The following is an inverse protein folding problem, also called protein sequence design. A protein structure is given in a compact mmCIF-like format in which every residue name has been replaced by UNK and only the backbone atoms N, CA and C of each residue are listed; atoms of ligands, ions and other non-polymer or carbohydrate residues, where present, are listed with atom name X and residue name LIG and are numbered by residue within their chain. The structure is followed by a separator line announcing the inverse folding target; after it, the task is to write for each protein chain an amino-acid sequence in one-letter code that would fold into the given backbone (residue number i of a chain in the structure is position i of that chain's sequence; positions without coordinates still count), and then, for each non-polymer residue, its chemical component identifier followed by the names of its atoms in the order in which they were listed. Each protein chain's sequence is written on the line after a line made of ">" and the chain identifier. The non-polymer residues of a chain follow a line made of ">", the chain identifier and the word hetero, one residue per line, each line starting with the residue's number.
data_IF_510667896329
#
_entry.id   IF_510667896329
#
_cell.length_a   1.000
_cell.length_b   1.000
_cell.length_c   1.000
_cell.angle_alpha   90.00
_cell.angle_beta   90.00
_cell.angle_gamma   90.00
#
_symmetry.space_group_name_H-M   'P 1'
#
loop_
_entity.id
_entity.type
_entity.pdbx_description
1 polymer ?
#
# COMPACT_ATOMS: atom_id res chain seq x y z
N UNK A 1 -34.19 15.58 -20.72
CA UNK A 1 -35.33 15.96 -20.61
C UNK A 1 -35.70 16.10 -22.94
N UNK A 2 -36.53 16.20 -22.82
CA UNK A 2 -37.33 16.74 -24.57
C UNK A 2 -37.48 17.68 -24.29
N UNK A 3 -37.16 17.65 -26.01
CA UNK A 3 -37.55 19.77 -26.34
C UNK A 3 -38.18 19.03 -27.87
N UNK A 4 -39.29 20.05 -28.03
CA UNK A 4 -40.36 20.28 -28.68
C UNK A 4 -40.80 22.03 -29.37
N UNK A 5 -40.48 22.07 -30.51
CA UNK A 5 -40.61 23.78 -30.91
C UNK A 5 -41.32 23.02 -32.53
N UNK A 6 -42.30 24.31 -32.79
CA UNK A 6 -42.51 25.01 -33.58
C UNK A 6 -41.80 25.53 -34.90
N UNK A 7 -40.30 25.22 -34.62
CA UNK A 7 -39.27 25.97 -35.13
C UNK A 7 -37.97 24.99 -35.26
N UNK A 8 -37.20 24.92 -36.67
CA UNK A 8 -35.81 24.44 -36.09
C UNK A 8 -34.90 25.63 -34.98
N UNK A 9 -34.31 24.50 -34.30
CA UNK A 9 -34.01 25.20 -33.23
C UNK A 9 -32.38 24.25 -32.68
N UNK A 10 -31.18 25.36 -32.19
CA UNK A 10 -29.84 24.95 -31.94
C UNK A 10 -30.14 25.04 -30.51
N UNK A 11 -28.96 24.35 -29.34
CA UNK A 11 -29.09 24.61 -28.16
C UNK A 11 -27.31 24.77 -27.88
N UNK A 12 -26.96 25.55 -27.31
CA UNK A 12 -25.87 26.30 -26.84
C UNK A 12 -25.95 26.28 -25.20
N UNK A 13 -24.44 25.71 -24.66
CA UNK A 13 -24.55 25.88 -23.52
C UNK A 13 -23.74 26.78 -23.06
N UNK A 14 -23.71 26.98 -21.60
CA UNK A 14 -22.70 27.65 -20.51
C UNK A 14 -21.23 27.03 -20.29
N UNK A 15 -20.72 27.73 -19.45
CA UNK A 15 -19.39 26.97 -19.45
C UNK A 15 -18.96 25.76 -18.80
N UNK A 16 -20.07 25.43 -17.71
CA UNK A 16 -20.13 24.22 -17.02
C UNK A 16 -20.96 22.83 -17.33
N UNK A 17 -21.64 22.98 -18.49
CA UNK A 17 -21.98 21.87 -18.96
C UNK A 17 -21.89 21.54 -20.51
N UNK A 18 -21.52 19.91 -20.30
CA UNK A 18 -21.44 19.36 -21.64
C UNK A 18 -22.52 18.95 -23.04
N UNK A 19 -22.56 19.52 -23.66
CA UNK A 19 -23.55 18.80 -24.81
C UNK A 19 -22.70 18.03 -26.10
N UNK A 20 -21.63 17.83 -25.84
CA UNK A 20 -20.52 16.73 -26.87
C UNK A 20 -21.54 15.70 -27.21
N UNK A 21 -22.22 14.65 -26.56
CA UNK A 21 -22.53 13.58 -26.52
C UNK A 21 -24.37 13.61 -26.73
N UNK A 22 -25.04 14.43 -26.74
CA UNK A 22 -26.24 14.93 -26.85
C UNK A 22 -26.72 15.47 -28.53
N UNK A 23 -27.66 15.33 -28.21
CA UNK A 23 -28.17 16.02 -29.66
C UNK A 23 -28.26 17.70 -29.69
N UNK A 24 -27.84 18.75 -30.12
CA UNK A 24 -27.55 19.86 -30.04
C UNK A 24 -28.70 21.15 -31.44
N UNK A 25 -29.32 20.16 -31.86
CA UNK A 25 -30.53 20.41 -32.68
C UNK A 25 -31.45 19.81 -32.69
N UNK A 26 -32.64 20.46 -33.04
CA UNK A 26 -33.85 19.87 -33.71
C UNK A 26 -34.65 20.70 -34.85
N UNK A 27 -35.41 19.84 -35.98
CA UNK A 27 -36.53 20.42 -36.33
C UNK A 27 -37.71 20.72 -35.89
N UNK A 28 -38.51 21.52 -36.62
CA UNK A 28 -39.96 22.13 -36.36
C UNK A 28 -40.67 20.58 -36.21
N UNK A 29 -41.49 20.84 -35.00
CA UNK A 29 -42.18 19.58 -34.65
C UNK A 29 -42.13 18.34 -33.96
N UNK A 30 -40.04 17.89 -33.95
CA UNK A 30 -39.96 16.67 -33.53
C UNK A 30 -39.61 16.86 -32.19
N UNK A 31 -39.74 15.71 -31.25
CA UNK A 31 -39.09 15.73 -29.82
C UNK A 31 -37.54 15.34 -30.33
N UNK A 32 -37.19 15.61 -29.61
CA UNK A 32 -35.12 15.34 -29.18
C UNK A 32 -35.23 15.41 -27.49
N UNK A 33 -34.07 14.12 -28.04
CA UNK A 33 -33.76 14.23 -26.02
C UNK A 33 -32.53 15.05 -26.05
N UNK A 34 -32.70 15.49 -24.82
CA UNK A 34 -31.42 16.33 -24.41
C UNK A 34 -30.81 15.95 -23.61
N UNK A 35 -29.02 15.64 -23.45
CA UNK A 35 -28.94 14.97 -22.24
C UNK A 35 -27.84 15.90 -21.87
N UNK A 36 -27.91 16.75 -21.38
CA UNK A 36 -26.34 17.10 -20.94
C UNK A 36 -25.85 16.79 -19.58
N UNK A 37 -24.19 16.97 -19.77
CA UNK A 37 -23.59 16.31 -19.05
C UNK A 37 -22.68 17.25 -18.35
N UNK A 38 -22.36 17.38 -16.50
CA UNK A 38 -21.14 18.34 -16.55
C UNK A 38 -19.86 18.17 -17.00
N UNK A 39 -19.42 19.53 -17.21
CA UNK A 39 -17.81 19.08 -17.92
C UNK A 39 -17.27 19.03 -17.08
N UNK A 40 -16.17 17.76 -17.51
CA UNK A 40 -15.24 17.22 -16.33
C UNK A 40 -14.13 18.66 -15.99
N UNK A 41 -13.68 18.41 -15.01
CA UNK A 41 -13.45 19.43 -14.25
C UNK A 41 -13.72 19.86 -12.79
N UNK A 42 -12.68 19.76 -11.94
CA UNK A 42 -13.10 19.86 -10.08
C UNK A 42 -14.00 20.98 -9.82
N UNK A 43 -13.39 22.37 -10.44
CA UNK A 43 -14.31 23.33 -9.93
C UNK A 43 -15.93 23.67 -10.25
N UNK A 44 -16.30 22.85 -11.64
CA UNK A 44 -17.69 22.65 -11.72
C UNK A 44 -18.47 22.27 -11.26
N UNK A 45 -17.83 20.73 -10.25
CA UNK A 45 -18.42 20.09 -9.17
C UNK A 45 -18.28 20.85 -8.14
N UNK A 46 -17.71 21.26 -7.58
CA UNK A 46 -17.09 21.97 -6.14
C UNK A 46 -18.43 22.90 -5.42
N UNK A 47 -19.00 23.31 -6.17
CA UNK A 47 -19.78 24.34 -5.83
C UNK A 47 -20.97 24.12 -6.39
N UNK A 48 -22.58 24.92 -5.52
CA UNK A 48 -23.76 25.30 -6.53
C UNK A 48 -23.66 26.29 -7.44
N UNK A 49 -24.34 26.02 -8.92
CA UNK A 49 -24.24 26.91 -9.51
C UNK A 49 -25.59 27.16 -10.47
N UNK A 50 -26.01 28.22 -11.44
CA UNK A 50 -27.35 28.30 -11.92
C UNK A 50 -26.81 28.59 -13.43
N UNK A 51 -27.07 27.52 -14.18
CA UNK A 51 -26.29 28.03 -15.66
C UNK A 51 -27.69 27.63 -16.35
N UNK A 52 -27.89 28.21 -18.01
CA UNK A 52 -28.39 28.30 -19.19
C UNK A 52 -28.62 27.68 -20.19
N UNK A 53 -29.42 26.81 -20.86
CA UNK A 53 -29.26 26.13 -21.72
C UNK A 53 -30.00 27.19 -22.86
N UNK A 54 -29.35 27.90 -23.92
CA UNK A 54 -29.85 29.38 -24.81
C UNK A 54 -30.63 28.40 -25.68
N UNK A 55 -31.72 28.26 -26.43
CA UNK A 55 -32.07 27.60 -27.93
C UNK A 55 -32.39 29.05 -28.62
N UNK A 56 -32.24 28.97 -29.27
CA UNK A 56 -31.76 29.83 -30.90
C UNK A 56 -32.37 28.98 -32.00
N UNK A 57 -32.97 29.90 -32.94
CA UNK A 57 -33.56 29.40 -34.07
C UNK A 57 -32.20 29.31 -34.76
N UNK A 58 -32.42 28.91 -36.54
CA UNK A 58 -31.59 29.38 -37.62
C UNK A 58 -31.08 30.28 -38.03
N UNK A 59 -31.39 31.26 -37.36
CA UNK A 59 -30.83 32.44 -37.36
C UNK A 59 -29.91 33.22 -36.51
N UNK A 60 -29.74 32.59 -35.12
CA UNK A 60 -29.07 32.96 -34.18
C UNK A 60 -30.01 33.49 -33.15
N UNK A 61 -31.41 34.05 -33.32
CA UNK A 61 -32.31 34.24 -32.34
C UNK A 61 -32.73 33.42 -31.22
N UNK A 62 -32.63 34.16 -29.89
CA UNK A 62 -32.45 33.16 -29.05
C UNK A 62 -34.48 32.70 -28.93
N UNK A 63 -34.75 32.05 -28.96
CA UNK A 63 -36.20 31.47 -28.69
C UNK A 63 -37.01 31.08 -27.69
N UNK A 64 -35.73 30.40 -26.59
CA UNK A 64 -36.17 29.86 -25.83
C UNK A 64 -35.09 29.81 -24.38
N UNK A 65 -35.02 30.12 -23.23
CA UNK A 65 -33.57 29.25 -22.19
C UNK A 65 -34.40 28.41 -20.97
N UNK A 66 -33.40 27.88 -20.84
CA UNK A 66 -33.72 27.09 -19.79
C UNK A 66 -32.87 26.79 -18.29
N UNK A 67 -33.16 27.26 -17.14
CA UNK A 67 -31.59 26.94 -16.05
C UNK A 67 -32.07 25.94 -15.75
N UNK A 68 -30.48 25.38 -15.78
CA UNK A 68 -30.23 24.17 -14.87
C UNK A 68 -29.50 24.56 -13.51
N UNK A 69 -30.16 23.89 -13.07
CA UNK A 69 -29.52 23.97 -11.48
C UNK A 69 -28.68 22.91 -11.04
N UNK A 70 -27.36 23.00 -10.52
CA UNK A 70 -26.86 21.56 -10.03
C UNK A 70 -26.12 22.40 -8.61
N UNK A 71 -26.71 21.23 -7.54
CA UNK A 71 -27.01 22.03 -6.04
C UNK A 71 -25.11 21.70 -5.36
N UNK A 72 -23.97 21.42 -6.32
CA UNK A 72 -22.97 20.99 -5.99
C UNK A 72 -22.79 19.67 -5.59
N UNK A 73 -21.32 19.13 -5.21
CA UNK A 73 -20.92 17.82 -4.24
C UNK A 73 -21.78 18.17 -3.12
N UNK A 74 -22.05 16.77 -2.30
CA UNK A 74 -22.90 17.07 -1.17
C UNK A 74 -21.96 17.43 -0.02
N UNK A 75 -22.11 17.90 0.89
CA UNK A 75 -21.08 18.31 1.84
C UNK A 75 -20.67 16.99 2.40
N UNK A 76 -20.93 15.92 3.13
CA UNK A 76 -20.57 14.60 3.34
C UNK A 76 -20.15 14.05 2.28
N UNK A 77 -19.69 13.98 1.51
CA UNK A 77 -19.16 13.43 0.17
C UNK A 77 -18.03 13.91 -0.46
N UNK A 78 -17.09 13.62 -1.03
CA UNK A 78 -15.66 13.34 -1.70
C UNK A 78 -15.86 12.41 -3.02
N UNK A 79 -14.71 13.02 -3.58
CA UNK A 79 -14.57 12.02 -4.76
C UNK A 79 -12.86 12.52 -5.51
N UNK A 80 -12.26 11.78 -5.82
CA UNK A 80 -10.66 11.64 -6.32
C UNK A 80 -11.08 11.27 -7.49
N UNK A 81 -10.04 11.98 -8.14
CA UNK A 81 -9.61 11.74 -9.91
C UNK A 81 -9.68 10.22 -10.51
N UNK A 82 -8.98 9.52 -9.33
CA UNK A 82 -8.92 8.15 -9.52
C UNK A 82 -9.86 7.63 -8.42
N UNK A 83 -11.16 6.37 -9.29
CA UNK A 83 -11.67 6.15 -8.33
C UNK A 83 -11.47 4.85 -7.34
N UNK A 84 -10.21 3.87 -7.92
CA UNK A 84 -9.50 3.17 -7.44
C UNK A 84 -8.48 3.39 -7.03
N UNK A 85 -8.48 3.09 -5.07
CA UNK A 85 -7.65 3.01 -4.34
C UNK A 85 -6.54 2.23 -4.72
N UNK A 86 -6.33 0.98 -5.42
CA UNK A 86 -5.29 0.16 -5.44
C UNK A 86 -4.33 0.68 -7.04
N UNK A 87 -5.19 1.72 -7.19
CA UNK A 87 -4.61 2.37 -8.44
C UNK A 87 -3.16 3.86 -8.09
N UNK A 88 -4.33 4.47 -6.79
CA UNK A 88 -3.62 5.50 -6.24
C UNK A 88 -2.36 4.71 -5.06
N UNK A 89 -1.37 3.99 -5.57
CA UNK A 89 -0.42 3.56 -4.64
C UNK A 89 0.90 4.83 -4.54
N UNK A 90 1.32 4.89 -3.14
CA UNK A 90 2.21 5.93 -3.24
C UNK A 90 3.42 4.78 -2.46
N UNK A 91 4.72 4.33 -2.95
CA UNK A 91 5.87 3.41 -2.43
C UNK A 91 7.01 4.84 -1.65
N UNK A 92 6.39 4.93 -0.46
CA UNK A 92 7.86 5.15 0.37
C UNK A 92 8.95 4.96 0.65
N UNK A 93 10.15 5.84 0.16
CA UNK A 93 11.25 5.11 0.05
C UNK A 93 11.69 4.54 1.27
N UNK A 94 12.60 3.17 1.77
CA UNK A 94 12.70 2.94 3.08
C UNK A 94 13.94 3.64 3.38
N UNK A 95 14.68 4.99 3.02
CA UNK A 95 15.52 5.38 3.59
C UNK A 95 14.63 6.94 3.98
N UNK A 96 13.27 7.00 3.93
CA UNK A 96 12.29 8.11 3.87
C UNK A 96 12.51 9.12 2.93
N UNK A 97 11.22 9.95 3.30
CA UNK A 97 11.31 10.63 2.19
C UNK A 97 9.85 11.40 2.16
N UNK A 98 9.84 12.84 1.51
CA UNK A 98 8.84 13.66 1.67
C UNK A 98 7.88 13.58 0.23
N UNK A 99 6.79 13.75 0.26
CA UNK A 99 5.87 13.63 -1.15
C UNK A 99 4.64 14.93 -0.91
N UNK A 100 5.27 15.81 -1.87
CA UNK A 100 4.39 17.29 -1.94
C UNK A 100 3.13 16.94 -2.97
N UNK A 101 1.44 17.14 -2.30
CA UNK A 101 0.55 17.61 -3.23
C UNK A 101 0.19 19.30 -3.42
N UNK A 102 0.71 19.17 -4.78
CA UNK A 102 0.51 20.51 -5.59
C UNK A 102 -0.85 20.90 -6.18
N UNK A 103 -1.88 21.80 -5.78
CA UNK A 103 -2.42 22.01 -6.40
C UNK A 103 -4.02 20.85 -6.08
N UNK A 104 -3.64 20.01 -4.96
CA UNK A 104 -4.39 19.00 -4.52
C UNK A 104 -4.13 17.81 -5.51
N UNK A 105 -3.51 18.14 -6.64
CA UNK A 105 -2.56 17.18 -7.20
C UNK A 105 -1.01 16.62 -6.27
N UNK A 106 -1.34 15.19 -6.59
CA UNK A 106 0.76 14.33 -6.36
C UNK A 106 1.22 14.55 -7.47
N UNK A 107 2.78 15.12 -7.31
CA UNK A 107 3.38 14.88 -7.91
C UNK A 107 4.62 13.70 -8.08
N UNK A 108 4.78 12.94 -7.38
CA UNK A 108 5.45 12.49 -6.99
C UNK A 108 5.78 10.90 -8.34
N UNK A 109 6.37 10.08 -8.52
CA UNK A 109 6.17 9.41 -9.61
C UNK A 109 5.07 8.17 -9.22
N UNK A 110 3.80 8.34 -9.24
CA UNK A 110 2.77 7.65 -9.29
C UNK A 110 1.42 8.41 -9.99
N UNK A 111 0.24 8.07 -9.41
CA UNK A 111 -0.83 8.33 -9.82
C UNK A 111 -1.24 9.81 -9.46
N UNK A 112 -1.75 10.84 -9.74
CA UNK A 112 -1.88 12.28 -9.37
C UNK A 112 -3.38 12.27 -8.62
N UNK A 113 -3.49 12.22 -7.16
CA UNK A 113 -4.46 12.31 -6.44
C UNK A 113 -5.09 13.88 -6.45
N UNK A 114 -6.50 14.12 -7.07
CA UNK A 114 -7.11 14.94 -6.86
C UNK A 114 -8.29 15.06 -6.57
N UNK A 115 -8.11 15.20 -5.25
CA UNK A 115 -9.53 15.55 -4.12
C UNK A 115 -10.79 16.67 -4.55
N UNK A 116 -11.87 16.22 -4.62
CA UNK A 116 -13.09 17.21 -5.61
C UNK A 116 -13.96 16.96 -4.17
N UNK A 117 -14.01 18.19 -3.25
CA UNK A 117 -14.78 18.14 -2.38
C UNK A 117 -15.64 19.58 -2.20
N UNK A 118 -16.82 19.68 -1.87
CA UNK A 118 -17.41 21.26 -1.29
C UNK A 118 -16.84 22.15 -0.90
N UNK A 119 -16.57 23.23 -1.61
CA UNK A 119 -15.72 24.48 -1.01
C UNK A 119 -14.15 24.46 -0.60
N UNK A 120 -13.93 22.97 -0.90
CA UNK A 120 -12.58 22.61 -0.20
C UNK A 120 -12.35 22.18 0.80
N UNK A 121 -13.50 21.99 1.68
CA UNK A 121 -13.37 21.83 3.30
C UNK A 121 -13.30 20.67 3.45
N UNK A 122 -11.84 20.11 3.73
CA UNK A 122 -11.73 18.62 3.78
C UNK A 122 -10.50 18.35 4.88
N UNK A 123 -10.14 17.58 5.15
CA UNK A 123 -9.39 17.17 6.23
C UNK A 123 -8.62 16.03 5.91
N UNK A 124 -7.32 15.95 5.90
CA UNK A 124 -6.13 14.89 5.59
C UNK A 124 -5.98 13.96 6.83
N UNK A 125 -5.83 12.81 6.54
CA UNK A 125 -5.31 12.11 7.92
C UNK A 125 -4.47 10.97 7.55
N UNK A 126 -3.89 10.04 7.96
CA UNK A 126 -3.07 8.83 7.76
C UNK A 126 -3.59 7.90 8.37
N UNK A 127 -4.09 7.01 8.51
CA UNK A 127 -4.31 5.51 9.40
C UNK A 127 -3.37 4.89 8.64
N UNK A 128 -2.33 4.07 9.25
CA UNK A 128 -1.49 3.46 9.61
C UNK A 128 -2.36 1.65 9.66
N UNK A 129 -2.62 0.60 9.13
CA UNK A 129 -2.89 -0.80 9.47
C UNK A 129 -2.13 -1.62 9.43
N UNK A 130 -2.54 -3.04 10.66
CA UNK A 130 -1.51 -3.84 10.29
C UNK A 130 -2.45 -4.77 10.33
N UNK A 131 -1.88 -6.02 10.05
CA UNK A 131 -3.20 -7.10 9.79
C UNK A 131 -2.17 -8.58 10.26
N UNK A 132 -2.81 -9.39 11.49
CA UNK A 132 -1.84 -10.10 12.19
C UNK A 132 -2.80 -11.54 12.03
N UNK A 133 -2.31 -12.62 11.85
CA UNK A 133 -2.64 -14.02 11.43
C UNK A 133 -2.18 -14.89 12.45
N UNK A 134 -2.67 -15.61 13.70
CA UNK A 134 -1.61 -16.74 14.18
C UNK A 134 -2.13 -17.41 15.15
N UNK A 135 -1.61 -17.82 16.01
CA UNK A 135 -2.27 -18.68 17.31
C UNK A 135 -2.88 -18.12 18.07
N UNK A 136 -2.06 -16.73 17.99
CA UNK A 136 -3.10 -16.01 19.24
C UNK A 136 -4.49 -15.84 18.58
N UNK A 137 -4.30 -15.74 17.33
CA UNK A 137 -5.52 -15.17 16.95
C UNK A 137 -6.70 -15.97 16.17
N UNK A 138 -6.25 -17.01 16.52
CA UNK A 138 -7.37 -18.58 16.55
C UNK A 138 -7.25 -19.01 15.02
N UNK A 139 -6.17 -18.27 14.38
CA UNK A 139 -5.59 -18.01 13.02
C UNK A 139 -6.99 -17.25 12.22
N UNK A 140 -7.59 -16.36 12.47
CA UNK A 140 -7.90 -15.58 12.40
C UNK A 140 -7.54 -14.45 11.69
N UNK A 141 -7.57 -13.41 11.01
CA UNK A 141 -7.00 -12.64 10.32
C UNK A 141 -7.26 -11.19 11.04
N UNK A 142 -6.45 -10.35 11.97
CA UNK A 142 -7.12 -9.63 12.79
C UNK A 142 -6.52 -8.36 12.55
N UNK A 143 -7.62 -7.05 12.43
CA UNK A 143 -7.04 -5.74 12.07
C UNK A 143 -6.85 -5.05 12.99
N UNK A 144 -5.60 -4.07 12.96
CA UNK A 144 -5.81 -2.68 13.85
C UNK A 144 -5.28 -1.62 12.91
N UNK A 145 -5.62 -0.83 13.48
CA UNK A 145 -5.78 0.57 13.12
C UNK A 145 -5.35 1.75 13.55
N UNK A 146 -4.14 2.87 13.59
CA UNK A 146 -3.61 3.80 14.74
C UNK A 146 -3.46 4.96 13.77
N UNK A 147 -3.98 5.73 13.91
CA UNK A 147 -4.01 7.01 13.54
C UNK A 147 -2.79 7.68 13.98
N UNK A 148 -2.19 8.08 12.47
CA UNK A 148 -0.36 8.75 12.34
C UNK A 148 -0.79 10.39 12.96
N UNK A 149 -0.07 11.32 13.79
CA UNK A 149 -0.31 12.33 13.88
C UNK A 149 1.19 12.82 13.99
N UNK A 150 1.61 14.05 13.56
CA UNK A 150 2.99 14.56 13.65
C UNK A 150 4.31 13.60 13.51
N UNK A 151 5.47 14.10 14.01
CA UNK A 151 6.38 13.48 13.15
C UNK A 151 6.88 12.39 14.22
N UNK A 152 6.17 12.11 15.48
CA UNK A 152 6.50 10.89 16.30
C UNK A 152 6.41 9.88 15.57
N UNK A 153 5.44 9.55 14.83
CA UNK A 153 5.12 8.40 13.86
C UNK A 153 5.93 8.28 12.51
N UNK A 154 6.21 7.24 12.14
CA UNK A 154 6.58 7.21 10.16
C UNK A 154 6.29 8.05 9.32
N UNK A 155 4.90 8.28 9.70
CA UNK A 155 4.48 8.85 8.40
C UNK A 155 3.76 10.51 8.80
N UNK A 156 3.59 11.05 9.02
CA UNK A 156 2.89 12.52 9.44
C UNK A 156 2.71 13.55 7.71
N UNK A 157 1.42 14.00 7.97
CA UNK A 157 0.77 15.36 7.28
C UNK A 157 1.39 16.62 7.55
N UNK A 158 1.67 17.32 6.78
CA UNK A 158 2.17 18.60 7.23
C UNK A 158 1.95 19.96 5.72
N UNK A 159 1.96 21.04 6.22
CA UNK A 159 1.81 21.84 5.55
C UNK A 159 3.28 22.44 4.92
N UNK A 160 3.84 22.72 3.67
CA UNK A 160 4.76 23.98 3.55
C UNK A 160 4.39 25.29 3.69
N UNK A 161 5.64 25.51 3.12
CA UNK A 161 5.61 26.85 3.75
C UNK A 161 5.16 27.85 2.22
N UNK A 162 4.70 27.41 1.54
CA UNK A 162 3.99 27.31 0.22
C UNK A 162 2.27 27.54 0.73
N UNK A 163 2.15 26.69 1.34
CA UNK A 163 0.52 26.33 2.15
C UNK A 163 0.10 24.78 0.83
N UNK A 164 0.90 24.19 0.61
CA UNK A 164 0.78 22.71 0.06
C UNK A 164 0.67 21.57 0.32
N UNK A 165 -0.09 20.48 1.01
CA UNK A 165 -0.21 19.24 1.07
C UNK A 165 0.95 18.52 1.13
N UNK A 166 1.97 18.25 2.23
CA UNK A 166 3.18 17.42 2.21
C UNK A 166 2.88 16.02 2.82
N UNK A 167 3.29 14.87 2.39
CA UNK A 167 3.67 13.86 3.45
C UNK A 167 4.97 13.35 3.59
N UNK A 168 5.16 13.43 4.94
CA UNK A 168 6.73 12.68 4.93
C UNK A 168 6.39 11.41 5.58
N UNK A 169 7.78 10.59 5.12
CA UNK A 169 7.63 9.52 5.98
C UNK A 169 9.56 9.03 6.57
N UNK A 170 9.54 8.87 7.50
CA UNK A 170 10.90 8.49 7.73
C UNK A 170 11.66 7.10 6.93
N UNK A 171 12.74 7.10 7.57
CA UNK A 171 13.58 5.87 6.94
C UNK A 171 12.61 4.89 7.75
N UNK A 172 12.95 3.67 7.67
CA UNK A 172 12.60 2.20 7.62
C UNK A 172 13.52 1.50 8.39
N UNK A 173 13.47 1.21 9.70
CA UNK A 173 14.82 -0.16 10.23
C UNK A 173 14.00 -1.17 10.72
N UNK A 174 12.66 -1.30 9.75
CA UNK A 174 12.01 -2.45 10.32
C UNK A 174 11.13 -3.24 9.51
N UNK A 175 10.28 -3.92 9.64
CA UNK A 175 9.38 -4.32 8.63
C UNK A 175 8.78 -2.87 7.96
N UNK A 176 8.31 -3.67 6.77
CA UNK A 176 7.27 -2.92 5.71
C UNK A 176 6.32 -2.80 6.59
N UNK A 177 5.55 -1.76 6.14
CA UNK A 177 4.88 -0.94 6.58
C UNK A 177 3.49 0.03 5.52
N UNK A 178 2.15 0.36 5.92
CA UNK A 178 1.39 0.57 5.19
C UNK A 178 1.05 1.59 5.94
N UNK A 179 0.02 2.40 5.25
CA UNK A 179 -1.16 3.41 5.52
C UNK A 179 -1.84 3.69 4.84
N UNK A 180 -3.40 4.41 5.21
CA UNK A 180 -4.47 4.86 4.20
C UNK A 180 -3.98 6.17 4.57
N UNK A 181 -4.22 7.13 3.33
CA UNK A 181 -4.11 8.61 3.21
C UNK A 181 -5.53 8.88 3.01
N UNK A 182 -6.35 8.87 3.86
CA UNK A 182 -7.73 9.21 4.29
C UNK A 182 -8.05 11.07 3.98
N UNK A 183 -9.34 11.22 3.27
CA UNK A 183 -9.82 12.16 3.39
C UNK A 183 -11.09 12.69 3.17
N UNK A 184 -11.53 13.00 4.53
CA UNK A 184 -12.80 13.49 4.94
C UNK A 184 -13.39 14.84 4.39
N UNK A 185 -14.70 15.58 4.52
CA UNK A 185 -14.91 16.55 4.48
C UNK A 185 -15.10 16.39 6.14
N UNK A 186 -14.70 17.95 6.24
CA UNK A 186 -14.99 18.65 7.46
C UNK A 186 -15.98 18.47 7.87
N UNK A 187 -17.08 18.25 8.07
CA UNK A 187 -18.43 18.13 8.17
C UNK A 187 -18.57 16.52 8.62
N UNK A 188 -17.61 15.45 7.99
CA UNK A 188 -17.46 13.93 8.02
C UNK A 188 -16.91 14.11 8.90
N UNK A 189 -15.46 14.28 8.92
CA UNK A 189 -14.58 14.62 10.18
C UNK A 189 -14.84 14.97 11.60
N UNK A 190 -15.50 16.15 12.22
CA UNK A 190 -16.00 16.41 12.97
C UNK A 190 -16.83 15.42 13.93
N UNK A 191 -17.54 14.34 12.85
CA UNK A 191 -18.35 13.16 13.42
C UNK A 191 -17.61 12.38 14.29
N UNK A 192 -16.29 12.49 13.23
CA UNK A 192 -15.82 10.69 13.61
C UNK A 192 -14.13 11.14 14.21
N UNK A 193 -14.19 12.71 14.48
CA UNK A 193 -12.58 12.85 14.81
C UNK A 193 -12.25 12.02 16.51
N UNK A 194 -13.48 12.03 17.11
CA UNK A 194 -12.84 11.37 18.48
C UNK A 194 -13.21 10.21 18.49
N UNK A 195 -13.42 9.58 17.41
CA UNK A 195 -13.11 7.93 17.12
C UNK A 195 -11.84 7.89 16.56
N UNK A 196 -11.45 8.82 16.27
CA UNK A 196 -9.51 9.05 15.85
C UNK A 196 -8.92 9.14 16.89
N UNK A 197 -9.22 10.24 17.55
CA UNK A 197 -8.70 10.49 18.82
C UNK A 197 -8.24 9.17 20.18
N UNK A 198 -9.57 8.23 19.87
CA UNK A 198 -9.64 7.46 20.84
C UNK A 198 -9.15 6.06 20.51
N UNK A 199 -8.44 5.96 19.40
CA UNK A 199 -7.80 4.89 18.36
C UNK A 199 -8.77 3.78 18.38
N UNK A 200 -9.90 3.73 18.10
CA UNK A 200 -11.31 2.87 18.13
C UNK A 200 -11.94 2.70 16.80
N UNK A 201 -10.84 1.67 16.02
CA UNK A 201 -11.74 2.02 14.43
C UNK A 201 -11.33 0.30 14.32
N UNK A 202 -12.68 -0.37 13.91
CA UNK A 202 -12.84 -1.47 13.46
C UNK A 202 -12.47 -1.37 11.89
N UNK A 203 -11.86 -2.63 11.61
CA UNK A 203 -12.25 -3.08 9.95
C UNK A 203 -13.12 -2.37 9.28
N UNK A 204 -14.31 -2.72 9.56
CA UNK A 204 -15.60 -2.64 8.80
C UNK A 204 -15.84 -0.39 9.09
N UNK A 205 -15.15 -0.17 10.19
CA UNK A 205 -15.44 0.61 10.17
C UNK A 205 -14.43 2.17 9.00
N UNK A 206 -13.20 1.36 8.69
CA UNK A 206 -12.11 1.75 7.96
C UNK A 206 -12.19 1.53 6.22
N UNK A 207 -12.49 0.22 6.26
CA UNK A 207 -12.69 -0.57 4.98
C UNK A 207 -14.01 -0.68 4.46
N UNK A 208 -15.09 -0.83 5.48
CA UNK A 208 -16.35 -0.66 5.06
C UNK A 208 -17.20 0.89 5.13
N UNK A 209 -17.10 1.28 5.58
CA UNK A 209 -18.34 2.51 6.21
C UNK A 209 -17.56 3.72 5.89
N UNK A 210 -16.40 3.74 5.99
CA UNK A 210 -15.19 4.96 5.71
C UNK A 210 -14.17 4.52 4.25
N UNK A 211 -14.99 3.72 3.67
CA UNK A 211 -13.90 2.91 2.16
C UNK A 211 -13.83 4.14 1.50
N UNK A 212 -14.63 4.97 1.30
CA UNK A 212 -15.14 6.32 0.26
C UNK A 212 -13.99 7.24 0.67
N UNK A 213 -13.54 7.44 1.48
CA UNK A 213 -12.94 8.46 2.43
C UNK A 213 -11.18 7.89 1.85
N UNK A 214 -10.69 6.89 1.62
CA UNK A 214 -9.33 6.86 1.86
C UNK A 214 -8.93 6.78 -0.15
N UNK A 215 -8.14 8.25 -0.09
CA UNK A 215 -7.67 8.45 -1.37
C UNK A 215 -6.75 7.75 -2.15
N UNK A 216 -5.46 7.16 -1.09
CA UNK A 216 -4.43 6.45 -1.36
C UNK A 216 -4.12 5.24 -0.48
N UNK A 217 -3.18 4.48 -0.99
CA UNK A 217 -2.74 3.28 0.16
C UNK A 217 -0.82 4.03 -0.32
N UNK A 218 -0.35 4.27 1.20
CA UNK A 218 1.15 4.42 1.53
C UNK A 218 1.71 2.90 1.26
N UNK A 219 2.79 2.79 0.87
CA UNK A 219 3.48 1.66 1.17
C UNK A 219 4.93 2.06 1.75
N UNK A 220 5.67 1.40 2.68
CA UNK A 220 7.35 1.94 3.04
C UNK A 220 7.70 -0.09 3.31
N UNK A 221 8.67 0.03 2.03
CA UNK A 221 9.24 -1.74 2.27
C UNK A 221 10.04 -1.74 3.52
N UNK A 222 10.53 -3.00 3.76
CA UNK A 222 10.92 -3.00 4.95
C UNK A 222 12.46 -2.76 4.72
N UNK A 223 13.34 -2.27 5.47
CA UNK A 223 14.55 -2.67 5.59
C UNK A 223 15.67 -3.71 5.61
N UNK A 224 15.88 -4.08 4.46
CA UNK A 224 17.09 -4.58 4.39
C UNK A 224 18.12 -4.63 4.46
N UNK A 225 19.06 -4.88 4.98
CA UNK A 225 20.17 -5.11 5.47
C UNK A 225 21.10 -4.87 4.46
N UNK A 226 22.04 -4.41 4.21
CA UNK A 226 23.05 -3.59 2.60
C UNK A 226 24.16 -5.54 2.80
N UNK A 227 23.99 -6.50 3.84
CA UNK A 227 24.57 -7.46 4.05
C UNK A 227 24.11 -8.37 5.12
N UNK A 228 24.09 -10.24 4.96
CA UNK A 228 24.32 -11.16 5.74
C UNK A 228 22.43 -11.51 4.61
N UNK A 229 22.11 -12.40 6.24
CA UNK A 229 20.51 -12.90 5.53
C UNK A 229 19.57 -12.73 6.14
N UNK A 230 18.35 -12.00 5.60
CA UNK A 230 17.15 -11.63 6.00
C UNK A 230 16.31 -12.84 6.33
N UNK A 231 15.20 -12.83 7.46
CA UNK A 231 14.79 -13.73 7.72
C UNK A 231 12.90 -13.47 7.67
N UNK A 232 12.66 -13.75 6.56
CA UNK A 232 10.90 -13.16 6.47
C UNK A 232 10.08 -14.53 6.48
N UNK A 233 8.69 -14.09 7.02
CA UNK A 233 7.42 -15.06 6.90
C UNK A 233 7.57 -15.41 4.99
N UNK A 234 7.23 -16.99 4.68
CA UNK A 234 7.38 -17.27 3.37
C UNK A 234 6.38 -16.97 2.54
N UNK A 235 4.79 -16.32 3.24
CA UNK A 235 3.88 -15.64 2.53
C UNK A 235 3.83 -14.51 2.59
N UNK A 236 3.71 -13.56 3.57
CA UNK A 236 3.27 -12.08 3.42
C UNK A 236 4.76 -11.47 3.40
N UNK A 237 6.16 -11.87 3.05
CA UNK A 237 7.46 -11.79 2.92
C UNK A 237 7.73 -10.83 3.75
N UNK A 238 7.16 -10.42 4.91
CA UNK A 238 7.46 -9.34 5.96
C UNK A 238 8.54 -9.97 7.15
N UNK A 239 9.26 -9.69 7.24
CA UNK A 239 10.25 -10.06 8.76
C UNK A 239 9.66 -10.88 10.16
N UNK A 240 10.04 -11.53 10.38
CA UNK A 240 9.36 -12.40 11.70
C UNK A 240 10.28 -11.21 13.21
N UNK A 241 9.35 -11.48 13.74
CA UNK A 241 9.52 -10.94 15.21
C UNK A 241 9.55 -11.90 16.04
N UNK A 242 10.48 -11.31 16.81
CA UNK A 242 10.58 -11.75 18.52
C UNK A 242 9.73 -11.15 19.27
N UNK A 243 9.32 -12.17 20.62
CA UNK A 243 8.43 -12.15 21.41
C UNK A 243 8.71 -10.53 21.53
N UNK A 244 9.76 -10.07 21.76
CA UNK A 244 10.28 -8.50 22.03
C UNK A 244 10.12 -7.24 21.24
N UNK A 245 9.95 -8.13 19.91
CA UNK A 245 9.02 -7.08 19.13
C UNK A 245 10.42 -6.68 17.79
N UNK A 246 11.60 -7.45 17.93
CA UNK A 246 13.01 -7.05 17.27
C UNK A 246 12.91 -7.97 15.94
N UNK A 247 13.08 -7.49 14.83
CA UNK A 247 13.17 -8.43 13.89
C UNK A 247 14.07 -9.55 14.12
N UNK A 248 13.73 -10.99 13.40
CA UNK A 248 14.46 -11.71 13.70
C UNK A 248 15.12 -11.89 12.36
N UNK A 249 17.03 -11.80 12.91
CA UNK A 249 17.48 -11.72 11.53
C UNK A 249 18.90 -13.01 11.88
N UNK A 250 19.38 -13.29 10.64
CA UNK A 250 20.56 -14.19 11.03
C UNK A 250 22.00 -13.53 11.30
N UNK A 251 22.30 -13.52 12.77
CA UNK A 251 23.68 -13.04 13.01
C UNK A 251 24.82 -13.72 12.02
N UNK A 252 25.66 -12.73 12.02
CA UNK A 252 26.44 -13.44 11.65
C UNK A 252 27.69 -14.51 12.58
N UNK A 253 28.53 -15.69 12.04
CA UNK A 253 28.77 -16.69 13.05
C UNK A 253 29.58 -16.07 13.75
N UNK A 254 29.97 -15.99 15.47
CA UNK A 254 30.13 -15.47 16.55
C UNK A 254 30.85 -16.67 17.34
N UNK A 255 31.11 -18.05 16.29
CA UNK A 255 31.90 -19.21 17.49
C UNK A 255 33.24 -19.12 17.37
N UNK A 256 33.80 -20.01 17.72
CA UNK A 256 35.94 -20.11 17.60
C UNK A 256 36.34 -20.32 16.45
N UNK A 257 35.58 -20.92 15.05
CA UNK A 257 36.35 -20.60 14.06
C UNK A 257 36.59 -19.48 13.47
N UNK A 258 37.86 -20.25 12.73
CA UNK A 258 38.49 -18.82 11.89
C UNK A 258 37.46 -18.88 10.63
N UNK A 259 37.69 -17.83 9.63
CA UNK A 259 37.32 -17.61 8.31
C UNK A 259 37.97 -18.36 7.53
N UNK A 260 39.22 -19.11 7.67
CA UNK A 260 39.59 -20.63 6.71
C UNK A 260 39.16 -21.40 7.46
N UNK A 261 38.94 -21.73 8.60
CA UNK A 261 38.44 -23.19 8.94
C UNK A 261 36.28 -22.90 8.65
N UNK A 262 36.10 -21.59 8.21
CA UNK A 262 34.51 -21.54 7.85
C UNK A 262 34.81 -22.10 6.31
N UNK A 263 35.67 -21.71 5.52
CA UNK A 263 35.39 -22.17 3.92
C UNK A 263 35.87 -23.10 3.91
N UNK A 264 37.04 -23.76 4.60
CA UNK A 264 37.07 -25.60 4.61
C UNK A 264 35.72 -26.25 5.09
N UNK A 265 35.15 -25.85 6.12
CA UNK A 265 34.21 -26.63 6.07
C UNK A 265 33.22 -26.46 5.60
N UNK A 266 32.56 -25.01 5.15
CA UNK A 266 31.41 -24.78 4.81
C UNK A 266 31.11 -23.97 3.12
N UNK A 267 32.52 -24.22 2.50
CA UNK A 267 32.56 -23.52 1.15
C UNK A 267 32.41 -21.70 1.18
N UNK A 268 32.29 -21.41 2.18
CA UNK A 268 32.31 -20.15 2.41
C UNK A 268 32.21 -19.73 4.03
N UNK A 269 32.91 -17.93 3.73
CA UNK A 269 33.15 -17.75 4.74
C UNK A 269 31.75 -17.07 5.83
N UNK A 270 30.77 -16.62 4.66
CA UNK A 270 29.65 -15.87 4.65
C UNK A 270 28.04 -17.05 5.43
N UNK A 271 28.76 -17.12 6.93
CA UNK A 271 28.25 -18.14 7.47
C UNK A 271 27.19 -17.11 8.65
N UNK A 272 26.17 -17.41 9.27
CA UNK A 272 25.25 -16.94 9.86
C UNK A 272 24.36 -17.74 10.49
N UNK A 273 23.90 -17.45 11.85
CA UNK A 273 23.76 -18.32 12.75
C UNK A 273 21.93 -17.78 13.14
N UNK A 274 20.64 -18.81 13.44
CA UNK A 274 19.51 -18.10 13.98
C UNK A 274 19.29 -19.25 14.83
N UNK A 275 18.50 -18.54 16.12
CA UNK A 275 18.13 -19.77 17.08
C UNK A 275 16.91 -20.17 16.89
N UNK A 276 16.58 -21.72 17.11
CA UNK A 276 15.09 -22.14 16.39
C UNK A 276 14.60 -21.63 17.29
N UNK A 277 14.30 -21.20 18.74
CA UNK A 277 13.34 -20.30 19.48
C UNK A 277 13.08 -19.55 19.53
N UNK A 278 13.63 -18.71 18.57
CA UNK A 278 13.53 -17.24 17.58
C UNK A 278 12.10 -17.35 16.59
N UNK A 279 12.40 -18.66 16.28
CA UNK A 279 11.59 -18.86 15.02
C UNK A 279 10.03 -19.04 15.39
N UNK A 280 9.27 -19.81 16.86
CA UNK A 280 8.55 -19.92 16.87
C UNK A 280 8.77 -21.66 16.68
N UNK A 281 8.17 -22.10 17.71
CA UNK A 281 8.70 -24.10 17.58
C UNK A 281 7.67 -24.73 17.11
N UNK A 282 6.64 -24.52 16.71
CA UNK A 282 5.71 -25.31 16.06
C UNK A 282 6.08 -25.64 14.42
N UNK A 283 6.07 -24.72 13.76
CA UNK A 283 7.00 -24.92 12.57
C UNK A 283 7.23 -23.61 11.74
N UNK A 284 8.36 -23.50 11.11
CA UNK A 284 8.57 -22.47 10.38
C UNK A 284 8.27 -22.97 8.98
N UNK A 285 7.83 -22.14 8.25
CA UNK A 285 7.39 -21.38 7.13
C UNK A 285 8.61 -20.05 6.20
N UNK A 286 9.54 -20.04 6.36
CA UNK A 286 10.57 -18.26 6.20
C UNK A 286 10.82 -18.53 4.69
N UNK A 287 11.26 -17.58 4.70
CA UNK A 287 12.31 -16.53 3.28
C UNK A 287 13.04 -16.36 3.79
N UNK A 288 14.15 -17.02 3.00
CA UNK A 288 15.74 -16.63 3.89
C UNK A 288 16.03 -15.85 2.70
N UNK A 289 16.14 -14.57 2.75
CA UNK A 289 17.14 -13.48 1.46
C UNK A 289 17.97 -13.45 1.91
N UNK A 290 19.20 -13.59 0.88
CA UNK A 290 20.48 -13.15 0.69
C UNK A 290 20.11 -11.46 0.35
N UNK A 291 20.71 -10.90 1.30
CA UNK A 291 20.83 -9.15 1.39
C UNK A 291 22.22 -9.12 0.22
N UNK A 292 21.67 -8.16 -0.52
CA UNK A 292 22.90 -7.29 -2.04
C UNK A 292 22.87 -8.52 -2.77
N UNK A 293 22.42 -9.83 -2.86
CA UNK A 293 21.94 -10.54 -4.01
C UNK A 293 21.22 -10.07 -5.19
N UNK A 294 21.73 -10.17 -6.40
CA UNK A 294 21.34 -9.09 -7.69
C UNK A 294 21.08 -10.67 -8.74
N UNK A 295 21.95 -11.74 -8.28
CA UNK A 295 21.45 -12.55 -9.48
C UNK A 295 20.61 -13.41 -9.22
N UNK A 296 20.44 -14.62 -9.99
CA UNK A 296 18.95 -14.89 -10.55
C UNK A 296 19.01 -16.68 -10.14
N UNK A 297 19.78 -16.93 -9.75
CA UNK A 297 20.14 -18.39 -9.98
C UNK A 297 20.47 -18.96 -8.23
N UNK A 298 19.63 -18.75 -7.34
CA UNK A 298 19.64 -19.30 -5.80
C UNK A 298 19.28 -20.46 -5.93
N UNK A 299 20.03 -21.44 -4.86
CA UNK A 299 19.54 -23.25 -4.64
C UNK A 299 19.87 -23.14 -3.23
N UNK A 300 19.10 -24.17 -2.96
CA UNK A 300 19.71 -24.50 -1.41
C UNK A 300 19.95 -25.92 -1.34
N UNK A 301 20.63 -26.68 -0.15
CA UNK A 301 21.04 -28.05 0.59
C UNK A 301 20.94 -27.46 2.03
N UNK A 302 20.20 -28.92 2.73
CA UNK A 302 20.13 -28.95 3.89
C UNK A 302 21.16 -30.28 4.12
N UNK A 303 21.86 -29.49 5.04
CA UNK A 303 22.81 -30.93 5.72
C UNK A 303 22.21 -30.77 7.51
N UNK A 304 21.89 -31.63 7.97
CA UNK A 304 21.88 -32.71 9.47
C UNK A 304 22.88 -33.11 10.03
N UNK A 305 23.33 -32.28 11.56
CA UNK A 305 24.74 -33.18 12.14
C UNK A 305 25.75 -33.32 11.15
N UNK A 306 25.71 -32.65 9.60
CA UNK A 306 27.05 -33.12 9.19
C UNK A 306 27.09 -34.28 8.40
N UNK A 307 25.95 -34.66 8.16
CA UNK A 307 25.28 -35.62 7.10
C UNK A 307 23.94 -35.58 6.52
N UNK A 308 24.48 -35.24 4.81
CA UNK A 308 23.48 -35.37 4.06
C UNK A 308 22.55 -36.02 4.20
N UNK A 309 21.62 -35.74 4.81
CA UNK A 309 20.21 -35.77 4.36
C UNK A 309 19.27 -35.45 4.22
N UNK A 310 18.36 -35.50 3.08
CA UNK A 310 16.87 -35.28 2.88
C UNK A 310 16.41 -35.30 4.46
N UNK A 311 15.53 -34.32 5.08
CA UNK A 311 15.09 -34.43 6.30
C UNK A 311 13.99 -34.89 6.03
N UNK A 312 13.27 -36.10 5.94
CA UNK A 312 11.87 -35.89 5.20
C UNK A 312 11.02 -34.86 6.08
N UNK A 313 10.84 -34.30 5.44
CA UNK A 313 9.57 -33.00 5.54
C UNK A 313 10.14 -31.20 5.27
N UNK A 314 11.82 -31.22 5.07
CA UNK A 314 11.95 -30.12 4.77
C UNK A 314 12.09 -29.92 3.31
N UNK A 315 11.21 -29.13 2.55
CA UNK A 315 11.99 -28.76 1.46
C UNK A 315 12.14 -26.81 1.46
N UNK A 316 13.11 -26.95 0.31
CA UNK A 316 14.27 -25.58 -0.21
C UNK A 316 13.77 -25.66 -1.77
N UNK A 317 13.45 -24.45 -1.91
CA UNK A 317 12.58 -23.86 -2.96
C UNK A 317 12.98 -22.22 -3.34
N UNK A 318 13.94 -22.49 -4.69
CA UNK A 318 14.37 -21.05 -4.71
C UNK A 318 12.58 -20.07 -4.88
N UNK A 319 13.02 -18.91 -4.50
CA UNK A 319 11.59 -17.83 -4.52
C UNK A 319 11.86 -16.62 -4.84
N UNK A 320 10.90 -15.63 -5.03
CA UNK A 320 10.62 -14.46 -5.49
C UNK A 320 10.24 -13.54 -4.37
N UNK A 321 10.44 -12.51 -3.10
CA UNK A 321 9.39 -11.85 -2.73
C UNK A 321 8.48 -10.77 -3.56
N UNK A 322 7.53 -10.12 -2.57
CA UNK A 322 7.13 -8.77 -3.65
C UNK A 322 7.73 -7.99 -4.31
N UNK A 323 8.98 -7.61 -3.85
CA UNK A 323 9.74 -6.51 -4.44
C UNK A 323 10.53 -7.69 -5.93
N UNK A 324 10.39 -8.62 -6.18
CA UNK A 324 11.35 -9.18 -6.92
C UNK A 324 12.80 -9.85 -6.98
N UNK A 325 12.67 -9.69 -5.43
CA UNK A 325 14.17 -10.20 -4.94
C UNK A 325 14.32 -11.81 -4.51
N UNK A 326 15.38 -12.53 -5.26
CA UNK A 326 15.42 -13.74 -5.11
C UNK A 326 15.86 -14.32 -3.83
N UNK A 327 15.22 -15.07 -3.07
CA UNK A 327 15.48 -16.00 -1.73
C UNK A 327 15.18 -17.54 -2.11
N UNK A 328 14.95 -18.26 -0.65
CA UNK A 328 15.02 -19.40 -0.43
C UNK A 328 13.73 -20.09 0.49
N UNK A 329 12.43 -19.82 -0.18
CA UNK A 329 11.45 -20.67 0.82
C UNK A 329 12.15 -22.20 1.20
N UNK A 330 11.59 -22.09 2.95
CA UNK A 330 11.62 -23.55 3.75
C UNK A 330 10.69 -23.64 4.13
N UNK A 331 10.48 -24.78 3.99
CA UNK A 331 9.12 -25.05 4.55
C UNK A 331 9.06 -26.40 5.32
N UNK A 332 8.61 -26.52 6.30
CA UNK A 332 8.20 -27.96 7.10
C UNK A 332 9.36 -28.34 8.56
N UNK A 333 10.26 -27.00 8.54
CA UNK A 333 10.79 -26.71 9.31
C UNK A 333 10.03 -27.13 10.66
N UNK A 334 10.15 -28.27 11.75
CA UNK A 334 9.41 -28.37 12.99
C UNK A 334 10.48 -29.07 14.34
N UNK A 335 9.72 -28.62 15.26
CA UNK A 335 10.39 -28.58 16.70
C UNK A 335 10.99 -30.31 17.13
N UNK A 336 10.97 -31.07 16.30
CA UNK A 336 11.24 -32.78 16.25
C UNK A 336 13.04 -32.96 15.76
N UNK A 337 13.37 -31.50 16.00
CA UNK A 337 15.03 -31.43 15.72
C UNK A 337 15.62 -31.40 17.03
N UNK A 338 15.47 -31.53 17.80
CA UNK A 338 15.56 -31.39 19.57
C UNK A 338 17.07 -31.61 19.71
N UNK A 339 17.82 -30.56 19.39
CA UNK A 339 19.21 -30.87 19.92
C UNK A 339 19.92 -31.24 18.50
N UNK A 340 19.09 -30.64 17.52
CA UNK A 340 19.91 -31.13 15.71
C UNK A 340 20.46 -29.87 15.39
N UNK A 341 21.95 -29.18 15.16
CA UNK A 341 22.31 -28.52 14.05
C UNK A 341 22.00 -28.73 12.65
N UNK A 342 21.05 -27.59 12.27
CA UNK A 342 20.94 -27.86 11.02
C UNK A 342 21.31 -26.77 9.99
N UNK A 343 21.78 -27.52 8.59
CA UNK A 343 23.03 -26.19 8.24
C UNK A 343 22.19 -26.32 6.97
N UNK A 344 21.95 -24.99 6.00
CA UNK A 344 21.08 -24.42 5.00
C UNK A 344 22.10 -24.08 4.33
N UNK A 345 22.85 -24.54 3.50
CA UNK A 345 23.79 -24.25 2.38
C UNK A 345 22.80 -23.33 1.04
N UNK A 346 23.18 -21.84 0.87
CA UNK A 346 22.60 -20.87 -0.12
C UNK A 346 23.51 -21.01 -0.89
N UNK A 347 23.42 -21.30 -2.15
CA UNK A 347 24.01 -21.50 -3.58
C UNK A 347 24.31 -20.48 -4.52
N UNK A 348 25.21 -19.85 -5.33
CA UNK A 348 24.71 -19.40 -6.89
C UNK A 348 25.11 -20.27 -7.73
N UNK A 349 24.40 -20.70 -8.26
CA UNK A 349 24.95 -21.99 -9.19
C UNK A 349 25.40 -22.88 -8.41
N UNK A 350 26.44 -22.96 -8.79
CA UNK A 350 27.26 -24.51 -7.58
C UNK A 350 27.83 -24.16 -6.59
N UNK A 351 28.71 -22.70 -6.73
CA UNK A 351 28.99 -22.39 -5.95
C UNK A 351 28.38 -21.78 -4.42
N UNK A 352 28.84 -22.11 -3.45
CA UNK A 352 28.20 -21.65 -1.73
C UNK A 352 27.91 -20.09 -1.57
N UNK A 353 27.21 -19.05 -1.98
CA UNK A 353 27.22 -18.49 -1.52
C UNK A 353 27.16 -17.86 0.17
N UNK A 354 25.95 -18.46 0.70
CA UNK A 354 25.88 -18.27 1.97
C UNK A 354 25.62 -19.43 2.67
N UNK A 355 25.80 -19.61 4.61
CA UNK A 355 25.46 -20.77 5.17
C UNK A 355 24.21 -19.83 6.55
N UNK A 356 23.46 -20.41 6.28
CA UNK A 356 22.54 -20.60 7.80
C UNK A 356 22.79 -21.34 8.51
N UNK A 357 23.34 -21.64 9.45
CA UNK A 357 23.06 -22.46 10.96
C UNK A 357 21.89 -22.05 11.34
N UNK A 358 20.93 -23.68 11.65
CA UNK A 358 20.00 -23.08 12.95
C UNK A 358 20.62 -23.93 13.87
N UNK A 359 20.17 -23.24 15.04
CA UNK A 359 20.66 -23.57 16.14
C UNK A 359 19.73 -23.96 16.86
N UNK A 360 19.18 -25.12 17.60
CA UNK A 360 18.12 -25.64 18.71
C UNK A 360 18.85 -25.48 20.13
N UNK A 361 18.25 -24.43 20.58
CA UNK A 361 18.37 -23.87 22.30
C UNK A 361 17.63 -24.26 23.22
N UNK A 362 17.75 -24.90 23.72
CA UNK A 362 16.32 -25.25 25.17
C UNK A 362 16.53 -23.92 25.58
N UNK A 363 15.20 -23.01 25.94
CA UNK A 363 15.43 -22.12 27.15
C UNK A 363 15.39 -22.49 28.35
N UNK A 364 16.10 -22.66 29.65
CA UNK A 364 16.25 -23.45 30.67
C UNK A 364 15.35 -22.45 31.84
#
# INVERSE_FOLDING_TARGET
>A
FWVSSNADWIVESSESLDLSKTNISGEAGNNVKITPLLKQGTENRKTAWTQELIFKNRKGEVISKLPVHYDGIPADKIEFSNDNIYSNKIKASVDGESYTFKNQSYEAEGVPLTVIARNDEYTYVCVEYTSTMGPETGWNEEWSFKLLTGFKNWLWIEDDSEGNLMIAAKSNDGASRSAYLMVFPNLVYAEVENDFENKVFSKEGIVGEYSNYIGALIEQDAFVATSGLSIMDSYTFRPLYDGAGNAIQAEPYAGEMTENELIEKYGTSNVYTVYSFTLGMSYTQIFVLPNGYTGSNLQATTILNGKNTAWSGISLEPGQNSSGQMGINIYGMNSEANGDEMCITIKNGTEPYAVLLIETRYSD
#
